data_IF_208466583371
#
_entry.id   IF_208466583371
#
_cell.length_a   1.000
_cell.length_b   1.000
_cell.length_c   1.000
_cell.angle_alpha   90.00
_cell.angle_beta   90.00
_cell.angle_gamma   90.00
#
_symmetry.space_group_name_H-M   'P 1'
#
loop_
_entity.id
_entity.type
_entity.pdbx_description
1 polymer ?
#
# COMPACT_ATOMS: atom_id res chain seq x y z
N UNK A 1 -12.95 -11.86 -2.64
CA UNK A 1 -14.96 -10.59 -2.15
C UNK A 1 -14.39 -9.64 -1.21
N UNK A 2 -14.84 -8.16 -2.17
CA UNK A 2 -14.18 -7.11 -1.12
C UNK A 2 -15.44 -6.41 -0.14
N UNK A 3 -14.69 -7.09 1.01
CA UNK A 3 -15.79 -6.92 2.33
C UNK A 3 -15.01 -5.24 2.56
N UNK A 4 -15.93 -4.28 2.93
CA UNK A 4 -15.22 -2.90 2.97
C UNK A 4 -14.13 -2.99 4.17
N UNK A 5 -12.90 -2.55 3.61
CA UNK A 5 -12.08 -2.73 4.54
C UNK A 5 -10.87 -3.83 4.86
N UNK A 6 -10.86 -4.75 4.37
CA UNK A 6 -10.58 -5.80 4.29
C UNK A 6 -10.22 -6.97 3.09
N UNK A 7 -9.10 -6.81 2.13
CA UNK A 7 -8.72 -7.68 1.45
C UNK A 7 -8.18 -9.01 1.52
N UNK A 8 -8.90 -10.03 1.18
CA UNK A 8 -8.82 -11.76 1.34
C UNK A 8 -8.90 -12.15 -0.35
N UNK A 9 -8.13 -12.62 -0.25
CA UNK A 9 -7.50 -13.85 -1.86
C UNK A 9 -7.76 -15.38 -1.43
N UNK A 10 -9.17 -16.04 -1.82
CA UNK A 10 -9.00 -17.19 -1.63
C UNK A 10 -8.23 -17.55 -3.06
N UNK A 11 -7.49 -19.15 -2.57
CA UNK A 11 -7.14 -20.01 -3.59
C UNK A 11 -7.69 -21.38 -3.26
N UNK A 12 -8.43 -21.97 -3.98
CA UNK A 12 -8.88 -22.86 -4.22
C UNK A 12 -9.78 -23.92 -3.09
N UNK A 13 -10.53 -22.17 -2.03
CA UNK A 13 -11.24 -23.04 -1.21
C UNK A 13 -10.10 -23.65 0.21
N UNK A 14 -9.06 -23.42 0.04
CA UNK A 14 -8.14 -23.89 1.01
C UNK A 14 -7.01 -22.81 1.79
N UNK A 15 -6.91 -22.18 1.11
CA UNK A 15 -6.11 -20.89 1.70
C UNK A 15 -7.21 -19.76 1.09
N UNK A 16 -6.92 -18.75 2.32
CA UNK A 16 -7.35 -17.47 2.71
C UNK A 16 -5.99 -16.10 2.90
N UNK A 17 -5.75 -15.86 2.11
CA UNK A 17 -4.63 -14.88 1.95
C UNK A 17 -4.75 -13.26 2.00
N UNK A 18 -4.40 -12.78 3.41
CA UNK A 18 -4.32 -11.52 3.46
C UNK A 18 -2.33 -10.59 2.95
N UNK A 19 -2.89 -9.47 2.67
CA UNK A 19 -1.75 -9.04 2.54
C UNK A 19 -1.48 -7.59 3.55
N UNK A 20 -0.25 -7.60 3.76
CA UNK A 20 0.16 -6.65 5.13
C UNK A 20 2.01 -6.05 4.98
N UNK A 21 1.99 -5.51 5.38
CA UNK A 21 3.36 -4.92 5.35
C UNK A 21 3.68 -5.69 7.17
N UNK A 22 4.79 -6.12 6.24
CA UNK A 22 5.57 -6.56 7.77
C UNK A 22 6.53 -5.47 8.72
N UNK A 23 7.15 -5.79 9.94
CA UNK A 23 8.04 -4.71 10.50
C UNK A 23 9.89 -5.84 10.41
N UNK A 24 10.23 -5.33 10.82
CA UNK A 24 11.79 -5.69 10.91
C UNK A 24 12.00 -7.42 11.42
N UNK A 25 10.72 -7.29 12.74
CA UNK A 25 10.79 -8.78 12.99
C UNK A 25 9.66 -9.85 12.64
N UNK A 26 9.94 -9.19 10.91
CA UNK A 26 8.92 -10.48 10.21
C UNK A 26 7.31 -10.37 10.85
N UNK A 27 6.91 -9.33 11.51
CA UNK A 27 5.81 -10.09 12.14
C UNK A 27 4.75 -8.69 11.34
N UNK A 28 3.62 -9.17 10.83
CA UNK A 28 2.62 -8.25 10.51
C UNK A 28 1.96 -6.80 11.12
N UNK A 29 2.39 -5.46 10.63
CA UNK A 29 2.34 -4.44 11.30
C UNK A 29 0.61 -4.05 11.25
N UNK A 30 -0.10 -3.53 12.06
CA UNK A 30 -1.58 -2.90 12.53
C UNK A 30 -1.92 -3.63 13.83
N UNK A 31 -3.30 -2.16 14.37
CA UNK A 31 -3.93 -2.46 15.20
C UNK A 31 -4.36 -3.86 14.74
N UNK A 32 -4.64 -4.84 16.12
CA UNK A 32 -5.19 -6.40 15.89
C UNK A 32 -6.93 -5.72 16.21
N UNK A 33 -7.16 -5.97 15.07
CA UNK A 33 -8.65 -6.12 15.51
C UNK A 33 -9.19 -6.85 15.86
N UNK A 34 -10.40 -7.56 15.93
CA UNK A 34 -11.26 -8.47 16.43
C UNK A 34 -10.67 -9.83 15.17
N UNK A 35 -11.84 -9.49 14.20
CA UNK A 35 -11.35 -10.22 13.02
C UNK A 35 -9.94 -10.52 12.41
N UNK A 36 -8.67 -9.56 13.09
CA UNK A 36 -7.76 -9.87 12.75
C UNK A 36 -6.96 -10.75 14.16
N UNK A 37 -7.90 -11.56 15.23
CA UNK A 37 -7.55 -11.97 16.09
C UNK A 37 -7.71 -13.53 15.94
N UNK A 38 -8.96 -13.31 15.34
CA UNK A 38 -9.64 -14.75 15.40
C UNK A 38 -9.28 -15.33 13.44
N UNK A 39 -8.79 -14.40 12.67
CA UNK A 39 -7.89 -15.01 11.10
C UNK A 39 -6.75 -15.77 12.25
N UNK A 40 -6.13 -14.93 12.73
CA UNK A 40 -4.97 -15.74 13.09
C UNK A 40 -4.82 -16.74 14.17
N UNK A 41 -5.70 -17.04 14.79
CA UNK A 41 -6.26 -18.62 15.28
C UNK A 41 -6.72 -19.40 14.79
N UNK A 42 -6.57 -19.31 13.48
CA UNK A 42 -6.94 -20.63 12.64
C UNK A 42 -8.22 -21.13 12.76
N UNK A 43 -9.12 -20.52 13.85
CA UNK A 43 -10.30 -21.24 14.57
C UNK A 43 -11.06 -20.64 13.80
N UNK A 44 -11.92 -20.20 12.63
CA UNK A 44 -13.42 -19.72 12.08
C UNK A 44 -13.37 -19.59 11.11
N UNK A 45 -14.98 -21.12 11.23
CA UNK A 45 -16.18 -20.85 10.15
C UNK A 45 -15.99 -19.03 9.71
N UNK A 46 -15.52 -18.57 8.90
CA UNK A 46 -15.86 -16.54 8.47
C UNK A 46 -17.00 -17.07 7.26
N UNK A 47 -18.50 -16.40 8.03
CA UNK A 47 -19.38 -16.20 7.26
C UNK A 47 -19.26 -15.99 5.85
N UNK A 48 -19.56 -16.69 4.70
CA UNK A 48 -19.30 -16.96 3.49
C UNK A 48 -17.75 -17.54 2.65
N UNK A 49 -17.12 -18.20 4.06
CA UNK A 49 -16.15 -18.64 3.29
C UNK A 49 -15.58 -20.50 3.52
N UNK A 50 -14.83 -20.98 2.93
CA UNK A 50 -15.19 -22.52 3.15
C UNK A 50 -15.48 -23.15 4.64
N UNK A 51 -15.17 -24.26 5.00
CA UNK A 51 -15.50 -24.75 6.49
C UNK A 51 -14.63 -24.64 7.15
N UNK A 52 -12.77 -24.67 6.79
CA UNK A 52 -11.33 -24.52 7.42
C UNK A 52 -10.16 -23.87 6.27
N UNK A 53 -10.72 -22.85 5.83
CA UNK A 53 -9.25 -22.30 5.01
C UNK A 53 -7.99 -22.20 5.88
N UNK A 54 -7.12 -22.54 5.45
CA UNK A 54 -5.60 -21.96 6.40
C UNK A 54 -5.27 -20.46 6.25
N UNK A 55 -5.50 -19.78 7.07
CA UNK A 55 -5.27 -18.22 6.83
C UNK A 55 -3.76 -18.20 7.03
N UNK A 56 -3.85 -17.34 5.96
CA UNK A 56 -1.94 -16.63 5.51
C UNK A 56 -1.97 -15.33 5.26
N UNK A 57 -0.92 -15.02 5.75
CA UNK A 57 -0.31 -13.44 5.41
C UNK A 57 0.69 -13.47 4.46
N UNK A 58 0.48 -12.82 3.19
CA UNK A 58 1.26 -12.31 2.33
C UNK A 58 1.72 -11.21 2.83
N UNK A 59 3.21 -11.17 3.55
CA UNK A 59 3.71 -9.78 3.84
C UNK A 59 4.84 -9.33 3.13
N UNK A 60 5.11 -8.00 3.26
CA UNK A 60 6.37 -7.57 2.22
C UNK A 60 6.75 -6.72 3.64
N UNK A 61 7.97 -6.49 3.32
CA UNK A 61 9.15 -5.53 4.72
C UNK A 61 10.00 -4.66 3.75
N UNK A 62 9.80 -3.08 3.97
CA UNK A 62 10.58 -2.28 3.16
C UNK A 62 11.84 -2.05 3.96
N UNK A 63 12.62 -1.60 2.87
CA UNK A 63 14.08 -1.15 3.59
C UNK A 63 13.81 -0.02 4.28
N UNK A 64 15.21 0.20 4.94
CA UNK A 64 15.28 1.12 6.37
C UNK A 64 14.75 2.14 5.64
N UNK A 65 15.14 2.86 4.49
CA UNK A 65 14.11 4.41 3.84
C UNK A 65 13.25 4.56 3.51
N UNK A 66 12.61 3.26 3.84
CA UNK A 66 11.03 2.82 3.23
C UNK A 66 10.66 3.41 1.93
N UNK A 67 11.49 3.06 0.98
CA UNK A 67 11.30 3.26 -0.76
C UNK A 67 10.90 2.53 -1.84
N UNK A 68 11.68 1.00 -0.78
CA UNK A 68 11.50 -0.24 -1.65
C UNK A 68 11.00 -1.12 -1.09
N UNK A 69 10.68 -1.89 -1.52
CA UNK A 69 10.11 -3.29 -0.92
C UNK A 69 11.52 -4.43 -1.00
N UNK A 70 12.14 -4.84 0.19
CA UNK A 70 13.51 -5.42 0.49
C UNK A 70 12.52 -6.60 0.54
N UNK A 71 11.82 -7.70 1.18
CA UNK A 71 11.63 -8.68 1.07
C UNK A 71 9.98 -9.04 1.08
N UNK A 72 9.50 -9.85 -0.14
CA UNK A 72 7.85 -10.75 0.30
C UNK A 72 8.14 -11.66 0.87
N UNK A 73 7.38 -12.37 1.71
CA UNK A 73 6.77 -13.24 2.66
C UNK A 73 5.69 -14.03 2.23
N UNK A 74 5.60 -14.97 2.77
CA UNK A 74 4.17 -15.62 3.08
C UNK A 74 4.32 -16.57 4.86
N UNK A 75 3.30 -16.15 5.42
CA UNK A 75 3.34 -16.33 6.80
C UNK A 75 2.13 -17.45 6.69
N UNK A 76 2.67 -18.09 7.86
CA UNK A 76 0.84 -19.18 8.59
C UNK A 76 1.28 -18.50 10.38
N UNK A 77 0.30 -17.66 10.48
CA UNK A 77 0.21 -17.50 11.91
C UNK A 77 -0.66 -18.56 12.60
N UNK A 78 -0.44 -18.76 13.65
CA UNK A 78 -0.99 -19.76 14.55
C UNK A 78 -1.39 -19.02 16.22
N UNK A 79 -2.44 -17.97 16.35
CA UNK A 79 -2.33 -17.25 16.84
C UNK A 79 -1.46 -16.23 17.14
N UNK A 80 -0.18 -16.38 18.22
CA UNK A 80 0.43 -15.50 18.74
C UNK A 80 2.30 -15.79 17.96
N UNK A 81 1.62 -17.22 17.27
CA UNK A 81 3.25 -17.94 16.67
C UNK A 81 2.79 -17.66 15.18
N UNK A 82 4.14 -17.89 14.55
CA UNK A 82 3.94 -18.25 12.99
C UNK A 82 4.66 -19.69 12.97
N UNK A 83 3.76 -20.38 12.34
CA UNK A 83 3.83 -22.08 12.50
C UNK A 83 5.19 -22.12 11.37
N UNK A 84 4.72 -21.38 10.30
CA UNK A 84 5.92 -21.73 9.03
C UNK A 84 5.56 -20.27 8.37
N UNK A 85 6.79 -19.86 7.91
CA UNK A 85 7.33 -18.88 6.72
C UNK A 85 8.17 -19.48 5.31
N UNK A 86 7.78 -18.54 4.27
CA UNK A 86 8.11 -18.34 2.86
C UNK A 86 8.54 -17.51 2.97
N UNK A 87 10.16 -17.14 2.22
CA UNK A 87 10.33 -16.30 1.41
C UNK A 87 10.36 -16.77 0.32
N UNK A 88 9.73 -15.04 -0.65
CA UNK A 88 9.29 -15.37 -1.91
C UNK A 88 10.84 -14.48 -2.23
N UNK A 89 11.90 -15.37 -2.22
CA UNK A 89 13.28 -14.59 -2.97
C UNK A 89 12.92 -14.85 -4.44
N UNK A 90 12.68 -13.85 -5.16
CA UNK A 90 12.74 -13.74 -6.54
C UNK A 90 14.49 -13.59 -6.96
N UNK A 91 15.30 -14.59 -7.74
CA UNK A 91 16.27 -14.25 -8.31
C UNK A 91 15.43 -13.28 -9.17
N UNK A 92 15.48 -11.78 -8.72
CA UNK A 92 15.09 -10.94 -9.37
C UNK A 92 16.66 -10.00 -10.28
N UNK A 93 16.57 -10.51 -11.25
CA UNK A 93 17.47 -10.05 -12.57
C UNK A 93 16.07 -9.01 -12.66
N UNK A 94 16.47 -8.08 -12.07
CA UNK A 94 15.26 -6.43 -12.47
C UNK A 94 16.47 -5.80 -13.46
N UNK A 95 15.66 -6.44 -14.98
CA UNK A 95 15.79 -5.49 -15.76
C UNK A 95 15.31 -4.13 -15.70
N UNK A 96 16.26 -3.28 -14.71
CA UNK A 96 15.92 -1.95 -15.07
C UNK A 96 15.53 -1.13 -16.42
N UNK A 97 14.20 -1.65 -16.81
CA UNK A 97 13.90 -0.55 -17.54
C UNK A 97 14.25 1.19 -17.45
N UNK A 98 15.28 1.80 -18.22
CA UNK A 98 15.48 3.46 -18.07
C UNK A 98 14.25 4.42 -18.52
N UNK A 99 13.61 4.94 -17.21
CA UNK A 99 12.97 6.31 -17.37
C UNK A 99 13.42 7.39 -18.21
N UNK A 100 13.08 7.24 -19.35
CA UNK A 100 13.19 8.58 -19.96
C UNK A 100 13.07 9.98 -19.04
N UNK A 101 13.49 10.76 -18.79
CA UNK A 101 13.34 11.74 -17.72
C UNK A 101 13.32 12.63 -19.13
N UNK A 102 12.11 13.23 -19.30
CA UNK A 102 11.29 14.20 -20.04
C UNK A 102 12.34 15.71 -19.41
N UNK A 103 13.23 16.58 -20.39
CA UNK A 103 13.72 17.86 -19.45
C UNK A 103 11.94 18.59 -19.38
N UNK A 104 11.56 19.74 -18.31
CA UNK A 104 10.67 20.16 -18.29
C UNK A 104 10.67 21.18 -18.90
N UNK A 105 9.74 21.36 -19.52
CA UNK A 105 9.17 22.29 -21.37
C UNK A 105 9.54 23.89 -20.18
N UNK A 106 10.75 24.49 -20.65
CA UNK A 106 10.96 26.05 -20.06
C UNK A 106 9.58 27.05 -20.06
N UNK A 107 9.46 27.27 -19.17
CA UNK A 107 8.21 28.20 -18.71
C UNK A 107 7.57 28.87 -19.52
N UNK A 108 7.04 29.06 -20.87
CA UNK A 108 6.16 29.90 -21.05
C UNK A 108 6.49 31.47 -20.48
N UNK A 109 6.95 32.39 -20.40
CA UNK A 109 6.71 33.73 -20.04
C UNK A 109 5.63 34.13 -20.33
N UNK A 110 4.54 34.26 -18.90
CA UNK A 110 3.25 34.80 -19.08
C UNK A 110 3.60 36.18 -19.48
N UNK A 111 2.44 36.90 -20.96
CA UNK A 111 2.42 38.22 -21.05
C UNK A 111 2.43 39.09 -20.00
N UNK A 112 3.51 40.05 -19.86
CA UNK A 112 3.02 41.16 -18.77
C UNK A 112 2.11 42.00 -18.74
N UNK A 113 1.27 41.51 -17.74
CA UNK A 113 -0.30 43.09 -18.34
C UNK A 113 0.14 44.52 -18.10
N UNK A 114 0.48 45.74 -18.57
CA UNK A 114 0.66 46.88 -18.20
C UNK A 114 -0.61 47.17 -17.06
N UNK A 115 -0.69 47.58 -16.48
CA UNK A 115 -1.54 48.51 -15.70
C UNK A 115 -1.94 49.47 -16.45
N UNK A 116 -3.34 49.91 -16.55
CA UNK A 116 -4.07 51.21 -17.45
C UNK A 116 -3.79 52.33 -16.64
N UNK A 117 -3.35 53.30 -16.61
CA UNK A 117 -2.89 54.58 -15.92
C UNK A 117 -4.46 55.71 -16.43
N UNK A 118 -5.01 54.92 -14.70
CA UNK A 118 -6.33 55.69 -14.27
C UNK A 118 -6.30 57.05 -13.98
N UNK A 119 -6.13 57.99 -15.01
CA UNK A 119 -6.01 59.53 -14.49
C UNK A 119 -7.00 59.92 -13.83
N UNK A 120 -6.49 60.54 -12.35
CA UNK A 120 -7.17 61.35 -11.64
C UNK A 120 -8.45 62.19 -12.18
N UNK A 121 -9.73 61.87 -11.89
CA UNK A 121 -11.29 62.94 -12.41
C UNK A 121 -10.58 63.89 -11.23
N UNK A 122 -10.56 65.07 -12.04
CA UNK A 122 -10.49 66.66 -11.78
C UNK A 122 -11.90 66.82 -10.76
N UNK A 123 -12.00 67.54 -9.72
CA UNK A 123 -13.09 68.25 -8.72
C UNK A 123 -12.99 69.10 -9.60
N UNK A 124 -14.53 69.59 -9.71
CA UNK A 124 -15.21 70.62 -10.32
C UNK A 124 -15.41 71.20 -9.21
N UNK A 125 -15.19 72.20 -8.86
CA UNK A 125 -15.93 73.06 -7.72
C UNK A 125 -16.85 73.97 -8.47
N UNK A 126 -18.15 74.05 -7.90
CA UNK A 126 -18.94 74.85 -7.90
C UNK A 126 -19.78 75.05 -6.71
#
# INVERSE_FOLDING_TARGET
MNSRGLLLVNFFQKYLLRFKKLSRSGKPQNVPTNQTNLFNGQQMELPCMPEMPTCLVAGYQLDPLQKEIQTCRILCPDGHLIRWDISLEENLEATLQPITIIDPTKPQKGRKVKPKNILPKSKNDE
#
